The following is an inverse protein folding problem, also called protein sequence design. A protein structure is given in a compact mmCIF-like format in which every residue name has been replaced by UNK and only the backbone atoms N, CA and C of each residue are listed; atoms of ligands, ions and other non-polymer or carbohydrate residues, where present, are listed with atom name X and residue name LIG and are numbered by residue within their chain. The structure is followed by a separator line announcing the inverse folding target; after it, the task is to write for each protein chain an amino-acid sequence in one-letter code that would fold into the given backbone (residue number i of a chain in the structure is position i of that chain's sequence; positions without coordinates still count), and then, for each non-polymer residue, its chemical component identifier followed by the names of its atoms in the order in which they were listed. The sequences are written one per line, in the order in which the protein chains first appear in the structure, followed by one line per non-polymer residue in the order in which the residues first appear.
data_IF_169228662967
#
_entry.id   IF_169228662967
#
_cell.length_a   1.000
_cell.length_b   1.000
_cell.length_c   1.000
_cell.angle_alpha   90.00
_cell.angle_beta   90.00
_cell.angle_gamma   90.00
#
_symmetry.space_group_name_H-M   'P 1'
#
loop_
_entity.id
_entity.type
_entity.pdbx_description
1 polymer ?
#
# COMPACT_ATOMS: atom_id res chain seq x y z
N UNK A 1 -18.91 -10.24 9.01
CA UNK A 1 -18.39 -11.86 8.79
C UNK A 1 -19.51 -12.45 8.65
N UNK A 2 -19.95 -12.90 7.02
CA UNK A 2 -20.81 -13.24 6.57
C UNK A 2 -21.54 -14.53 7.19
N UNK A 3 -22.69 -14.67 7.84
CA UNK A 3 -22.91 -15.85 8.09
C UNK A 3 -23.83 -16.86 7.45
N UNK A 4 -23.09 -17.44 6.29
CA UNK A 4 -23.37 -18.53 5.19
C UNK A 4 -23.39 -19.67 5.60
N UNK A 5 -24.49 -19.92 6.12
CA UNK A 5 -24.76 -21.44 6.19
C UNK A 5 -25.14 -22.52 4.97
N UNK A 6 -24.23 -23.12 4.51
CA UNK A 6 -24.15 -24.16 4.15
C UNK A 6 -25.01 -24.82 4.17
N UNK A 7 -25.63 -25.92 2.90
CA UNK A 7 -26.88 -26.72 3.87
C UNK A 7 -28.04 -26.76 4.53
N UNK A 8 -28.48 -25.13 5.00
CA UNK A 8 -30.02 -25.22 5.33
C UNK A 8 -31.24 -26.12 4.40
N UNK A 9 -31.35 -27.25 4.93
CA UNK A 9 -32.70 -28.15 4.62
C UNK A 9 -33.89 -27.99 5.30
N UNK A 10 -35.03 -28.42 4.37
CA UNK A 10 -36.20 -28.60 5.18
C UNK A 10 -37.02 -29.26 3.79
N UNK A 11 -38.55 -29.50 4.35
CA UNK A 11 -39.14 -29.94 3.19
C UNK A 11 -40.16 -29.22 2.99
N UNK A 12 -41.25 -29.30 1.95
CA UNK A 12 -42.30 -28.47 1.83
C UNK A 12 -43.36 -28.98 3.37
N UNK A 13 -43.79 -28.19 3.43
CA UNK A 13 -44.80 -27.88 4.53
C UNK A 13 -46.47 -28.01 3.93
N UNK A 14 -46.43 -27.62 3.01
CA UNK A 14 -47.29 -27.73 1.81
C UNK A 14 -47.06 -27.46 0.69
N UNK A 15 -48.18 -28.36 -0.38
CA UNK A 15 -47.89 -28.66 -1.90
C UNK A 15 -48.22 -27.43 -2.56
N UNK A 16 -46.78 -27.03 -3.30
CA UNK A 16 -46.37 -25.98 -3.92
C UNK A 16 -47.18 -25.74 -5.27
N UNK A 17 -48.21 -25.53 -5.76
CA UNK A 17 -49.11 -25.94 -6.93
C UNK A 17 -48.38 -24.40 -8.06
N UNK A 18 -48.52 -24.43 -9.21
CA UNK A 18 -47.29 -24.40 -10.12
C UNK A 18 -47.47 -22.36 -10.27
N UNK A 19 -48.10 -21.72 -10.04
CA UNK A 19 -48.78 -20.65 -10.05
C UNK A 19 -48.61 -19.82 -8.58
N UNK A 20 -48.28 -20.84 -7.51
CA UNK A 20 -48.22 -20.20 -5.79
C UNK A 20 -46.98 -19.66 -6.20
N UNK A 21 -47.51 -18.57 -5.56
CA UNK A 21 -46.52 -16.96 -4.73
C UNK A 21 -45.70 -17.21 -3.52
N UNK A 22 -46.14 -18.13 -3.07
CA UNK A 22 -45.72 -18.63 -1.58
C UNK A 22 -45.72 -19.81 -1.46
N UNK A 23 -44.41 -20.28 -0.88
CA UNK A 23 -44.02 -21.67 -0.18
C UNK A 23 -43.72 -21.92 1.37
N UNK A 24 -44.88 -23.18 1.68
CA UNK A 24 -44.71 -23.19 3.38
C UNK A 24 -43.63 -24.31 3.46
N UNK A 25 -42.41 -24.09 4.23
CA UNK A 25 -41.49 -25.17 4.68
C UNK A 25 -41.78 -25.54 5.81
N UNK A 26 -41.51 -27.22 6.30
CA UNK A 26 -41.64 -27.44 7.53
C UNK A 26 -40.55 -27.36 8.93
N UNK A 27 -39.68 -26.36 8.61
CA UNK A 27 -38.90 -25.44 9.18
C UNK A 27 -38.15 -24.23 8.93
N UNK A 28 -38.29 -23.55 9.81
CA UNK A 28 -37.41 -22.30 9.52
C UNK A 28 -35.76 -22.12 10.14
N UNK A 29 -35.51 -23.16 8.99
CA UNK A 29 -33.81 -23.00 9.13
C UNK A 29 -33.09 -22.08 7.97
N UNK A 30 -34.05 -21.68 7.11
CA UNK A 30 -32.89 -20.51 5.88
C UNK A 30 -32.64 -19.15 6.54
N UNK A 31 -32.02 -18.83 5.93
CA UNK A 31 -31.56 -17.42 6.12
C UNK A 31 -32.60 -15.98 6.17
N UNK A 32 -32.09 -14.69 6.27
CA UNK A 32 -32.61 -13.62 5.95
C UNK A 32 -32.47 -13.42 4.24
N UNK A 33 -33.97 -12.84 3.84
CA UNK A 33 -33.92 -12.78 2.20
C UNK A 33 -33.40 -11.32 1.99
N UNK A 34 -32.99 -11.66 0.60
CA UNK A 34 -33.33 -12.46 -0.40
C UNK A 34 -32.50 -13.74 -0.74
N UNK A 35 -32.94 -14.90 -1.04
CA UNK A 35 -32.04 -15.94 -1.42
C UNK A 35 -32.56 -16.91 -2.52
N UNK A 36 -31.90 -17.92 -2.85
CA UNK A 36 -32.57 -18.65 -3.81
C UNK A 36 -32.56 -20.33 -2.89
N UNK A 37 -33.88 -20.99 -3.49
CA UNK A 37 -33.64 -22.31 -3.15
C UNK A 37 -34.07 -23.77 -4.18
N UNK A 38 -33.47 -24.53 -3.63
CA UNK A 38 -33.75 -25.77 -4.84
C UNK A 38 -34.73 -26.85 -4.21
N UNK A 39 -35.40 -26.74 -4.87
CA UNK A 39 -36.71 -28.31 -4.96
C UNK A 39 -36.41 -29.22 -5.87
N UNK A 40 -35.90 -30.02 -4.83
CA UNK A 40 -35.18 -31.60 -5.27
C UNK A 40 -35.71 -33.16 -4.98
N UNK A 41 -35.78 -33.62 -6.27
CA UNK A 41 -36.49 -34.77 -5.80
C UNK A 41 -35.92 -35.86 -4.39
N UNK A 42 -36.56 -37.17 -4.09
CA UNK A 42 -36.05 -38.41 -3.59
C UNK A 42 -34.78 -38.75 -3.55
N UNK A 43 -34.62 -38.56 -4.18
CA UNK A 43 -32.66 -38.89 -4.83
C UNK A 43 -31.89 -37.61 -5.31
N UNK A 44 -32.76 -36.31 -4.79
CA UNK A 44 -31.74 -35.09 -4.71
C UNK A 44 -31.28 -34.52 -5.82
N UNK A 45 -32.22 -34.47 -6.87
CA UNK A 45 -31.98 -34.59 -8.42
C UNK A 45 -32.39 -32.81 -8.42
N UNK A 46 -32.11 -32.08 -8.84
CA UNK A 46 -32.81 -30.59 -8.61
C UNK A 46 -33.92 -30.55 -9.35
N UNK A 47 -35.05 -30.23 -9.32
CA UNK A 47 -36.03 -30.22 -10.18
C UNK A 47 -36.53 -28.61 -10.41
N UNK A 48 -36.28 -27.79 -9.38
CA UNK A 48 -36.52 -26.61 -9.94
C UNK A 48 -35.68 -25.62 -8.73
N UNK A 49 -35.34 -24.30 -9.06
CA UNK A 49 -34.92 -23.21 -8.34
C UNK A 49 -35.91 -22.31 -8.40
N UNK A 50 -36.10 -21.13 -7.19
CA UNK A 50 -36.76 -20.31 -6.78
C UNK A 50 -36.26 -19.54 -5.98
N UNK A 51 -36.48 -18.11 -6.67
CA UNK A 51 -36.15 -17.19 -5.40
C UNK A 51 -37.04 -16.61 -4.31
N UNK A 52 -36.44 -16.39 -3.19
CA UNK A 52 -37.29 -16.14 -1.92
C UNK A 52 -36.99 -14.58 -2.12
N UNK A 53 -38.25 -13.58 -2.06
CA UNK A 53 -37.82 -12.73 -1.60
C UNK A 53 -38.49 -12.23 -0.27
N UNK A 54 -39.66 -12.64 0.48
CA UNK A 54 -39.85 -12.40 1.91
C UNK A 54 -39.88 -13.98 2.81
N UNK A 55 -40.03 -13.21 3.90
CA UNK A 55 -39.96 -14.68 4.66
C UNK A 55 -40.59 -14.09 6.15
N UNK A 56 -41.83 -15.08 6.39
CA UNK A 56 -42.31 -14.76 7.27
C UNK A 56 -42.32 -16.36 8.28
N UNK A 57 -41.45 -16.63 9.22
CA UNK A 57 -41.48 -17.69 9.97
C UNK A 57 -41.15 -19.00 8.93
N UNK A 58 -42.23 -20.14 8.72
CA UNK A 58 -42.32 -21.02 8.03
C UNK A 58 -43.00 -20.97 6.74
N UNK A 59 -43.29 -19.33 6.44
CA UNK A 59 -43.54 -19.20 4.98
C UNK A 59 -42.88 -18.25 4.43
N UNK A 60 -42.58 -18.80 3.21
CA UNK A 60 -41.75 -18.05 1.96
C UNK A 60 -42.50 -17.49 0.68
N UNK A 61 -41.81 -16.01 0.31
CA UNK A 61 -42.62 -15.51 -0.69
C UNK A 61 -41.58 -15.83 -1.65
N UNK A 62 -41.94 -16.27 -2.95
CA UNK A 62 -41.24 -16.73 -4.14
C UNK A 62 -41.52 -16.43 -5.17
N UNK A 63 -40.88 -16.40 -6.04
CA UNK A 63 -40.71 -15.74 -7.31
C UNK A 63 -40.39 -17.13 -7.99
N UNK A 64 -41.30 -18.09 -9.08
CA UNK A 64 -40.66 -19.02 -9.16
C UNK A 64 -40.49 -18.75 -11.02
N UNK A 65 -40.06 -19.36 -12.11
CA UNK A 65 -39.36 -18.60 -12.81
C UNK A 65 -37.88 -18.70 -13.51
N UNK A 66 -36.96 -19.59 -12.93
CA UNK A 66 -35.84 -19.36 -12.85
C UNK A 66 -35.19 -20.63 -14.31
N UNK A 67 -35.61 -21.83 -13.68
CA UNK A 67 -35.41 -22.80 -14.69
C UNK A 67 -36.26 -23.70 -13.69
N UNK A 68 -37.21 -24.90 -14.77
CA UNK A 68 -38.14 -26.03 -14.29
C UNK A 68 -39.42 -25.55 -13.56
N UNK A 69 -39.74 -24.71 -13.78
CA UNK A 69 -40.84 -24.15 -13.31
C UNK A 69 -42.51 -24.56 -13.22
N UNK A 70 -42.50 -25.06 -14.41
CA UNK A 70 -43.75 -25.57 -14.72
C UNK A 70 -44.70 -26.81 -14.16
N UNK A 71 -44.20 -27.32 -12.73
CA UNK A 71 -44.43 -28.55 -11.89
C UNK A 71 -45.25 -28.03 -10.64
N UNK A 72 -45.86 -28.82 -9.87
CA UNK A 72 -46.65 -28.90 -8.73
C UNK A 72 -45.86 -29.66 -7.87
N UNK A 73 -45.72 -29.22 -6.88
CA UNK A 73 -44.47 -30.15 -5.92
C UNK A 73 -45.04 -30.40 -4.70
N UNK A 74 -45.69 -32.13 -4.19
CA UNK A 74 -46.50 -32.35 -3.12
C UNK A 74 -46.03 -31.98 -1.82
N UNK A 75 -46.22 -31.89 -0.85
CA UNK A 75 -45.84 -31.97 0.30
C UNK A 75 -44.90 -32.73 0.83
N UNK A 76 -44.31 -32.48 1.51
CA UNK A 76 -43.11 -33.37 2.08
C UNK A 76 -41.67 -33.17 1.24
N UNK A 77 -41.74 -32.61 -0.15
CA UNK A 77 -40.41 -32.33 -0.91
C UNK A 77 -39.59 -31.93 -0.32
N UNK A 78 -37.87 -32.30 -0.55
CA UNK A 78 -36.74 -31.78 -0.16
C UNK A 78 -36.91 -30.42 -0.52
N UNK A 79 -36.43 -29.49 -0.15
CA UNK A 79 -36.22 -27.96 -0.12
C UNK A 79 -34.95 -27.66 0.49
N UNK A 80 -33.61 -27.35 -0.16
CA UNK A 80 -32.77 -27.27 0.02
C UNK A 80 -31.77 -25.61 0.01
N UNK A 81 -31.04 -25.05 0.41
CA UNK A 81 -30.45 -24.02 0.28
C UNK A 81 -28.81 -24.34 -0.20
N UNK A 82 -29.22 -24.47 -1.48
CA UNK A 82 -27.74 -25.14 -2.63
C UNK A 82 -26.96 -23.76 -2.79
N UNK A 83 -26.00 -23.02 -2.09
CA UNK A 83 -25.38 -22.19 -2.79
C UNK A 83 -25.37 -23.08 -4.46
N UNK A 84 -25.58 -21.94 -5.24
CA UNK A 84 -25.25 -22.58 -6.84
C UNK A 84 -23.84 -22.99 -6.66
N UNK A 85 -23.13 -23.26 -7.40
CA UNK A 85 -21.63 -23.89 -7.66
C UNK A 85 -21.31 -22.35 -8.14
N UNK A 86 -21.77 -21.41 -8.63
CA UNK A 86 -21.46 -20.15 -8.87
C UNK A 86 -21.05 -18.69 -8.47
N UNK A 87 -22.08 -19.40 -6.85
CA UNK A 87 -21.52 -18.18 -5.87
C UNK A 87 -20.54 -18.89 -5.17
N UNK A 88 -20.36 -20.26 -4.81
CA UNK A 88 -19.49 -20.83 -4.06
C UNK A 88 -17.99 -20.44 -5.16
N UNK A 89 -17.91 -20.61 -6.82
CA UNK A 89 -16.82 -20.44 -7.19
C UNK A 89 -16.85 -18.90 -7.55
N UNK A 90 -17.68 -17.99 -7.74
CA UNK A 90 -16.97 -16.32 -7.41
C UNK A 90 -17.19 -16.05 -6.01
N UNK A 91 -17.02 -16.40 -4.98
CA UNK A 91 -16.09 -16.86 -3.48
C UNK A 91 -14.98 -17.24 -3.40
N UNK A 92 -14.96 -18.12 -4.28
CA UNK A 92 -13.85 -18.78 -4.28
C UNK A 92 -12.37 -18.33 -5.12
N UNK A 93 -13.32 -17.65 -6.01
CA UNK A 93 -12.32 -16.71 -7.49
C UNK A 93 -12.21 -15.45 -7.03
N UNK A 94 -13.04 -15.18 -6.17
CA UNK A 94 -12.75 -13.56 -5.51
C UNK A 94 -11.07 -13.56 -5.12
N UNK A 95 -10.51 -14.43 -4.61
CA UNK A 95 -9.57 -14.05 -3.50
C UNK A 95 -8.83 -15.14 -3.89
N UNK A 96 -7.53 -15.44 -3.99
CA UNK A 96 -6.60 -16.68 -3.91
C UNK A 96 -5.88 -16.39 -2.22
N UNK A 97 -6.33 -17.19 -1.37
CA UNK A 97 -6.22 -17.22 -0.06
C UNK A 97 -5.05 -18.02 0.27
N UNK A 98 -4.14 -17.43 1.01
CA UNK A 98 -2.74 -18.30 1.12
C UNK A 98 -2.55 -18.42 2.04
N UNK A 99 -1.94 -19.62 2.66
CA UNK A 99 -1.86 -19.94 4.10
C UNK A 99 -0.33 -20.60 4.12
N UNK A 100 0.58 -19.86 5.31
CA UNK A 100 1.70 -20.40 5.56
C UNK A 100 2.10 -22.10 5.79
N UNK A 101 2.74 -22.40 5.15
CA UNK A 101 3.04 -23.70 5.38
C UNK A 101 4.19 -24.17 6.88
N UNK A 102 4.82 -22.86 6.69
CA UNK A 102 6.17 -22.84 7.63
C UNK A 102 7.66 -23.16 7.18
N UNK A 103 8.09 -23.37 5.85
CA UNK A 103 8.92 -23.84 5.13
C UNK A 103 8.91 -22.43 4.15
N UNK A 104 10.45 -22.22 3.45
CA UNK A 104 10.38 -21.46 2.29
C UNK A 104 10.16 -21.85 1.14
N UNK A 105 10.36 -23.24 0.96
CA UNK A 105 10.00 -23.90 -0.14
C UNK A 105 8.88 -23.60 -0.42
N UNK A 106 8.19 -24.05 0.28
CA UNK A 106 6.05 -23.92 0.29
C UNK A 106 5.59 -22.85 0.17
N UNK A 107 6.07 -21.81 0.94
CA UNK A 107 5.36 -20.74 1.26
C UNK A 107 5.78 -19.42 -0.21
N UNK A 108 7.32 -19.37 -0.35
CA UNK A 108 7.32 -18.77 -1.29
C UNK A 108 6.70 -19.16 -2.66
N UNK A 109 6.58 -20.51 -3.16
CA UNK A 109 5.94 -21.17 -4.05
C UNK A 109 4.73 -20.54 -4.36
N UNK A 110 3.82 -21.04 -3.08
CA UNK A 110 1.93 -20.11 -3.24
C UNK A 110 1.88 -18.85 -3.20
N UNK A 111 2.76 -17.67 -3.07
CA UNK A 111 2.88 -16.60 -3.18
C UNK A 111 2.91 -16.67 -4.45
N UNK A 112 4.01 -16.86 -5.25
CA UNK A 112 4.23 -16.43 -6.17
C UNK A 112 3.19 -17.69 -7.41
N UNK A 113 2.29 -18.31 -6.98
CA UNK A 113 1.37 -18.35 -7.87
C UNK A 113 0.20 -18.02 -7.24
N UNK A 114 0.12 -17.34 -6.29
CA UNK A 114 -1.35 -16.43 -5.52
C UNK A 114 -1.00 -15.31 -6.57
N UNK A 115 0.20 -14.70 -6.68
CA UNK A 115 0.42 -13.56 -7.14
C UNK A 115 0.24 -13.58 -8.77
N UNK A 116 0.38 -14.56 -9.30
CA UNK A 116 0.44 -15.28 -10.86
C UNK A 116 -1.01 -15.61 -11.31
N UNK A 117 -1.74 -15.38 -10.24
CA UNK A 117 -3.45 -15.69 -10.60
C UNK A 117 -4.27 -14.47 -10.78
N UNK A 118 -3.15 -13.23 -10.63
CA UNK A 118 -3.71 -11.70 -10.63
C UNK A 118 -5.41 -11.44 -10.24
N UNK A 119 -5.59 -12.13 -9.03
CA UNK A 119 -6.88 -12.31 -8.06
C UNK A 119 -6.13 -11.34 -7.07
N UNK A 120 -7.35 -10.82 -6.31
CA UNK A 120 -7.21 -10.34 -5.33
C UNK A 120 -6.32 -11.72 -3.83
N UNK A 121 -4.89 -11.03 -3.20
CA UNK A 121 -4.09 -12.34 -2.37
C UNK A 121 -4.78 -11.82 -0.89
N UNK A 122 -5.07 -12.61 -0.33
CA UNK A 122 -5.46 -12.86 1.26
C UNK A 122 -4.21 -13.52 1.95
N UNK A 123 -3.65 -12.84 2.42
CA UNK A 123 -2.37 -13.59 3.61
C UNK A 123 -3.11 -14.09 4.70
N UNK A 124 -3.43 -15.37 5.33
CA UNK A 124 -3.85 -16.03 6.68
C UNK A 124 -3.01 -15.15 7.52
N UNK A 125 -3.00 -15.75 8.62
CA UNK A 125 -2.32 -14.98 9.89
C UNK A 125 -1.30 -16.80 10.02
N UNK A 126 0.01 -16.04 10.30
CA UNK A 126 0.98 -16.93 10.42
C UNK A 126 2.25 -16.23 10.01
N UNK A 127 3.58 -16.92 10.03
CA UNK A 127 4.86 -16.44 9.54
C UNK A 127 4.64 -17.79 8.19
N UNK A 128 5.36 -16.52 6.93
CA UNK A 128 5.61 -17.13 5.60
C UNK A 128 7.08 -16.97 5.77
N UNK A 129 7.86 -17.92 5.37
CA UNK A 129 9.24 -18.12 5.42
C UNK A 129 9.41 -17.70 3.62
N UNK A 130 10.47 -16.28 3.80
CA UNK A 130 10.62 -16.37 1.96
C UNK A 130 12.10 -16.24 2.38
N UNK A 131 12.32 -16.86 0.63
CA UNK A 131 14.27 -17.49 0.26
C UNK A 131 13.15 -17.58 -1.43
N UNK A 132 14.23 -17.09 -2.14
CA UNK A 132 14.55 -17.38 -3.48
C UNK A 132 15.79 -16.88 -4.56
N UNK A 133 15.59 -16.97 -5.83
CA UNK A 133 16.92 -16.80 -6.52
C UNK A 133 16.62 -15.59 -6.87
N UNK A 134 17.60 -14.70 -8.08
CA UNK A 134 17.33 -13.79 -9.07
C UNK A 134 17.80 -12.84 -8.34
N UNK A 135 17.30 -11.56 -8.60
CA UNK A 135 17.04 -10.23 -8.46
C UNK A 135 15.58 -9.85 -7.48
N UNK A 136 14.80 -10.73 -7.16
CA UNK A 136 13.55 -10.34 -6.28
C UNK A 136 12.86 -11.73 -6.16
N UNK A 137 12.37 -11.87 -4.50
CA UNK A 137 11.60 -12.98 -4.08
C UNK A 137 10.40 -13.12 -5.09
N UNK A 138 9.07 -11.92 -4.64
CA UNK A 138 8.09 -12.13 -5.19
C UNK A 138 8.07 -10.87 -6.61
N UNK A 139 8.45 -11.55 -8.03
CA UNK A 139 8.47 -10.33 -8.50
C UNK A 139 6.29 -10.06 -9.25
N UNK A 140 5.88 -9.14 -9.38
CA UNK A 140 4.76 -8.52 -9.30
C UNK A 140 5.16 -7.80 -10.64
N UNK A 141 3.76 -8.42 -11.68
CA UNK A 141 3.92 -8.16 -13.36
C UNK A 141 1.69 -7.65 -13.30
N UNK A 142 1.66 -7.89 -12.70
CA UNK A 142 0.18 -7.12 -12.26
C UNK A 142 -0.13 -6.56 -10.86
N UNK A 143 -1.53 -5.84 -10.69
CA UNK A 143 -1.94 -4.65 -10.03
C UNK A 143 -2.75 -5.61 -9.00
N UNK A 144 -2.64 -7.15 -8.64
CA UNK A 144 -3.37 -7.53 -7.72
C UNK A 144 -2.93 -7.28 -6.15
N UNK A 145 -4.42 -6.59 -5.65
CA UNK A 145 -3.88 -6.15 -4.33
C UNK A 145 -3.67 -7.01 -3.18
N UNK A 146 -2.89 -6.86 -2.09
CA UNK A 146 -2.35 -7.77 -1.41
C UNK A 146 -2.75 -7.22 0.12
N UNK A 147 -3.44 -8.46 0.81
CA UNK A 147 -3.99 -8.07 1.97
C UNK A 147 -3.62 -8.63 3.08
N UNK A 148 -3.54 -8.79 4.49
CA UNK A 148 -2.86 -9.93 5.12
C UNK A 148 -4.27 -9.73 6.35
N UNK A 149 -3.83 -10.74 7.76
CA UNK A 149 -4.94 -10.64 8.41
C UNK A 149 -4.32 -9.31 9.92
N UNK A 150 -3.25 -9.01 9.61
CA UNK A 150 -2.89 -7.80 10.39
C UNK A 150 -1.59 -7.67 11.09
N UNK A 151 -1.37 -6.40 11.23
CA UNK A 151 0.71 -6.19 11.45
C UNK A 151 0.95 -7.33 12.61
N UNK A 152 0.30 -7.70 13.58
CA UNK A 152 0.74 -8.78 14.40
C UNK A 152 0.47 -10.01 14.22
N UNK A 153 -0.46 -10.51 12.86
CA UNK A 153 -0.65 -11.63 12.37
C UNK A 153 -0.29 -12.56 11.71
N UNK A 154 0.11 -11.47 10.53
CA UNK A 154 0.30 -12.08 9.32
C UNK A 154 2.41 -11.28 9.05
N UNK A 155 3.44 -12.44 9.18
CA UNK A 155 4.43 -12.06 8.83
C UNK A 155 5.15 -12.42 7.55
N UNK A 156 5.43 -11.49 6.32
CA UNK A 156 6.85 -12.21 5.40
C UNK A 156 7.73 -12.48 6.08
N UNK A 157 8.33 -12.93 6.07
CA UNK A 157 9.37 -13.60 7.14
C UNK A 157 10.85 -14.07 6.44
N UNK A 158 11.78 -12.53 6.01
CA UNK A 158 13.28 -13.14 4.92
C UNK A 158 14.19 -13.36 5.82
N UNK A 159 14.03 -14.94 5.00
CA UNK A 159 15.57 -15.68 5.88
C UNK A 159 17.09 -15.19 5.55
N UNK A 160 17.50 -15.36 6.73
CA UNK A 160 19.15 -14.51 7.15
C UNK A 160 20.12 -14.69 5.91
N UNK A 161 19.82 -15.88 5.05
CA UNK A 161 20.67 -15.99 4.07
C UNK A 161 20.60 -15.51 3.03
N UNK A 162 19.25 -14.55 2.52
CA UNK A 162 18.81 -13.98 1.48
C UNK A 162 20.23 -12.83 1.27
N UNK A 163 20.26 -12.71 0.11
CA UNK A 163 21.62 -11.24 -0.17
C UNK A 163 21.54 -10.09 0.03
N UNK A 164 21.80 -9.21 0.25
CA UNK A 164 21.53 -7.88 0.67
C UNK A 164 20.84 -6.83 -1.20
N UNK A 165 21.83 -7.73 -1.93
CA UNK A 165 21.18 -7.52 -3.56
C UNK A 165 19.63 -7.62 -3.92
N UNK A 166 18.94 -8.92 -3.31
CA UNK A 166 17.93 -8.81 -3.89
C UNK A 166 16.25 -8.29 -2.61
N UNK A 167 15.89 -7.99 -3.96
CA UNK A 167 14.55 -7.37 -3.58
C UNK A 167 13.85 -8.18 -2.86
N UNK A 168 12.51 -7.96 -2.23
CA UNK A 168 11.47 -9.35 -1.51
C UNK A 168 10.45 -9.02 -2.18
N UNK A 169 9.72 -8.09 -2.36
CA UNK A 169 8.52 -7.22 -4.15
C UNK A 169 8.97 -6.52 -4.35
N UNK A 170 8.82 -6.98 -5.74
CA UNK A 170 9.82 -6.18 -7.25
C UNK A 170 8.63 -5.81 -7.89
N UNK A 171 7.85 -4.46 -8.36
CA UNK A 171 6.67 -4.64 -8.94
C UNK A 171 7.23 -4.06 -10.49
N UNK A 172 7.54 -4.70 -11.14
CA UNK A 172 7.73 -4.31 -12.90
C UNK A 172 6.52 -4.79 -13.48
N UNK A 173 5.77 -3.33 -13.33
CA UNK A 173 4.71 -3.85 -14.45
C UNK A 173 4.81 -3.77 -16.05
N UNK A 174 4.16 -4.97 -16.83
CA UNK A 174 4.45 -5.74 -17.81
C UNK A 174 3.59 -5.89 -19.12
N UNK A 175 2.58 -4.75 -19.16
CA UNK A 175 2.26 -4.39 -20.31
C UNK A 175 1.78 -2.85 -21.07
N UNK A 176 2.25 -2.67 -22.08
CA UNK A 176 2.27 -1.69 -23.29
C UNK A 176 0.18 -1.64 -23.62
N UNK A 177 -0.73 -1.06 -23.13
CA UNK A 177 -1.99 -0.88 -23.76
C UNK A 177 -1.60 0.15 -24.67
N UNK A 178 -2.25 0.51 -26.17
CA UNK A 178 -2.24 1.74 -26.62
C UNK A 178 -2.66 3.13 -26.05
N UNK A 179 -3.90 2.98 -25.68
CA UNK A 179 -4.27 4.05 -24.42
C UNK A 179 -4.95 3.03 -23.46
N UNK A 180 -4.09 2.34 -22.07
CA UNK A 180 -4.71 1.70 -21.43
C UNK A 180 -4.10 1.77 -19.84
N UNK A 181 -4.73 3.15 -18.81
CA UNK A 181 -4.29 3.08 -17.10
C UNK A 181 -4.25 1.57 -16.72
N UNK A 182 -3.43 1.02 -16.88
CA UNK A 182 -3.37 -0.97 -16.78
C UNK A 182 -2.51 -0.85 -14.88
N UNK A 183 -1.31 -0.07 -14.85
CA UNK A 183 -0.74 0.15 -13.38
C UNK A 183 -1.37 0.73 -12.67
N UNK A 184 -2.92 0.25 -12.28
CA UNK A 184 -3.63 1.43 -11.00
C UNK A 184 -4.44 0.90 -10.07
N UNK A 185 -4.04 1.10 -8.74
CA UNK A 185 -4.68 0.64 -8.18
C UNK A 185 -4.39 -0.50 -6.95
N UNK A 186 -2.67 -0.02 -7.12
CA UNK A 186 -2.29 -1.29 -6.68
C UNK A 186 -1.67 -1.27 -5.53
N UNK A 187 -2.35 -2.08 -4.14
CA UNK A 187 -2.54 -2.47 -3.07
C UNK A 187 -1.86 -3.26 -1.87
N UNK A 188 -0.69 -3.03 -1.07
CA UNK A 188 -0.60 -3.68 0.04
C UNK A 188 -0.95 -3.41 1.26
N UNK A 189 -1.57 -3.88 2.44
CA UNK A 189 -2.02 -4.08 3.79
C UNK A 189 -1.70 -5.10 4.71
N UNK A 190 -2.01 -4.48 5.75
CA UNK A 190 -2.24 -5.82 7.14
C UNK A 190 -1.51 -6.38 6.83
N UNK A 191 -0.25 -6.18 7.02
CA UNK A 191 0.98 -7.34 6.99
C UNK A 191 2.21 -6.57 7.38
N UNK A 192 3.45 -7.46 8.28
CA UNK A 192 4.71 -6.88 8.17
C UNK A 192 5.75 -8.02 6.73
N UNK A 193 6.65 -6.65 6.75
CA UNK A 193 7.74 -7.66 5.89
C UNK A 193 8.83 -7.47 6.87
N UNK A 194 9.54 -8.64 7.79
CA UNK A 194 10.44 -8.06 8.63
C UNK A 194 11.60 -9.66 7.84
N UNK A 195 13.30 -9.15 8.70
CA UNK A 195 14.06 -10.18 8.87
C UNK A 195 13.90 -11.28 9.83
N UNK A 196 14.52 -12.46 9.70
CA UNK A 196 14.48 -13.69 11.04
C UNK A 196 15.73 -13.03 11.42
N UNK A 197 16.72 -12.46 10.84
CA UNK A 197 18.12 -12.20 11.60
C UNK A 197 18.60 -11.04 10.70
N UNK A 198 19.64 -10.42 11.05
CA UNK A 198 20.50 -9.32 10.17
C UNK A 198 20.19 -8.32 9.22
N UNK A 199 21.03 -8.40 8.23
CA UNK A 199 19.53 -7.22 7.35
C UNK A 199 19.55 -7.72 5.76
N UNK A 200 18.50 -9.35 5.30
CA UNK A 200 19.14 -10.28 4.67
C UNK A 200 17.83 -8.75 3.43
N UNK A 201 18.16 -9.07 2.01
CA UNK A 201 17.35 -8.32 1.02
C UNK A 201 17.76 -7.29 1.33
N UNK A 202 17.44 -6.14 -0.31
CA UNK A 202 17.85 -4.80 -0.53
C UNK A 202 16.82 -3.89 -0.34
N UNK A 203 15.23 -3.93 -0.34
CA UNK A 203 13.94 -3.17 -0.76
C UNK A 203 13.02 -4.52 -0.52
N UNK A 204 12.02 -3.98 0.81
CA UNK A 204 10.97 -4.94 1.35
C UNK A 204 10.23 -4.47 0.31
N UNK A 205 9.88 -3.29 -0.05
CA UNK A 205 9.04 -3.50 -1.30
C UNK A 205 9.84 -2.17 -2.45
N UNK A 206 9.88 -2.89 -3.66
CA UNK A 206 10.65 -2.24 -5.29
C UNK A 206 9.06 -1.52 -5.97
N UNK A 207 9.05 -0.50 -5.94
CA UNK A 207 8.30 -0.17 -7.42
C UNK A 207 9.07 0.09 -8.62
N UNK A 208 9.08 -0.68 -9.48
CA UNK A 208 10.63 -0.75 -9.99
C UNK A 208 9.49 -0.41 -11.83
N UNK A 209 10.26 0.81 -12.27
CA UNK A 209 9.25 1.31 -13.61
C UNK A 209 11.08 1.53 -14.32
N UNK A 210 11.95 1.17 -14.10
CA UNK A 210 13.07 0.89 -15.01
C UNK A 210 13.23 -0.06 -15.82
N UNK A 211 13.07 -0.91 -15.31
CA UNK A 211 12.63 -2.47 -16.19
C UNK A 211 11.85 -2.54 -17.00
N UNK A 212 11.75 -1.77 -17.73
CA UNK A 212 10.69 -2.05 -19.16
C UNK A 212 11.55 -1.91 -20.32
N UNK A 213 12.96 -2.43 -20.52
CA UNK A 213 13.36 -2.97 -21.73
C UNK A 213 12.97 -4.03 -22.37
N UNK A 214 13.19 -4.29 -23.69
CA UNK A 214 13.24 -5.21 -24.79
C UNK A 214 14.08 -5.45 -25.74
N UNK A 215 14.98 -6.52 -26.14
CA UNK A 215 15.86 -6.34 -27.07
C UNK A 215 15.29 -6.37 -28.03
N UNK A 216 14.84 -5.61 -28.85
CA UNK A 216 14.57 -5.51 -30.38
C UNK A 216 15.49 -5.47 -31.74
N UNK A 217 15.50 -6.49 -32.15
CA UNK A 217 16.90 -6.57 -33.02
C UNK A 217 18.12 -6.49 -32.82
N UNK A 218 18.54 -7.24 -30.97
CA UNK A 218 19.81 -7.16 -30.86
C UNK A 218 20.10 -5.97 -30.39
N UNK A 219 19.33 -4.64 -30.12
CA UNK A 219 19.32 -3.54 -29.78
C UNK A 219 18.34 -3.63 -28.33
N UNK A 220 18.93 -3.06 -26.90
CA UNK A 220 18.41 -2.65 -26.21
C UNK A 220 17.26 -1.53 -26.07
N UNK A 221 15.92 -1.73 -26.91
CA UNK A 221 15.02 -0.08 -26.70
C UNK A 221 14.54 -0.31 -25.81
N UNK A 222 14.25 1.26 -25.67
CA UNK A 222 12.68 1.88 -24.69
C UNK A 222 11.96 1.04 -25.19
N UNK A 223 11.21 0.32 -24.97
CA UNK A 223 9.64 -0.14 -25.15
C UNK A 223 8.73 0.92 -25.63
N UNK A 224 8.12 1.92 -25.88
CA UNK A 224 7.65 3.42 -25.85
C UNK A 224 6.58 3.15 -24.66
N UNK A 225 6.70 3.69 -23.39
CA UNK A 225 6.16 3.17 -22.25
C UNK A 225 5.75 4.67 -21.99
N UNK A 226 4.77 5.51 -22.39
CA UNK A 226 4.22 6.32 -21.74
C UNK A 226 2.84 6.01 -21.01
N UNK A 227 3.73 5.20 -19.32
CA UNK A 227 2.42 5.15 -18.31
C UNK A 227 3.10 4.77 -16.86
N UNK A 228 2.15 6.34 -16.43
CA UNK A 228 2.66 6.39 -15.20
C UNK A 228 2.09 4.73 -14.21
N UNK A 229 2.63 4.54 -12.83
CA UNK A 229 2.17 3.52 -11.94
C UNK A 229 1.44 5.18 -11.10
N UNK A 230 0.41 4.72 -10.91
CA UNK A 230 -0.74 5.19 -10.41
C UNK A 230 -1.76 4.95 -9.28
N UNK A 231 -2.36 5.79 -8.01
CA UNK A 231 -3.25 5.12 -7.27
C UNK A 231 -2.57 3.82 -6.09
N UNK A 232 -1.66 3.75 -6.26
CA UNK A 232 -1.06 2.66 -5.29
C UNK A 232 -1.44 3.27 -3.89
N UNK A 233 -1.42 2.08 -3.07
CA UNK A 233 -1.50 2.07 -1.80
C UNK A 233 -0.88 1.21 -0.86
N UNK A 234 0.00 1.98 -0.11
CA UNK A 234 0.57 1.25 0.88
C UNK A 234 0.15 1.34 1.91
N UNK A 235 -0.71 0.62 2.84
CA UNK A 235 -1.32 1.36 3.71
C UNK A 235 -1.29 0.26 5.31
N UNK A 236 -1.20 0.63 6.40
CA UNK A 236 -0.54 -0.18 7.56
C UNK A 236 -0.25 -1.94 7.69
N UNK A 237 0.89 -1.42 6.98
CA UNK A 237 2.27 -2.27 6.84
C UNK A 237 3.35 -1.65 7.88
N UNK A 238 4.07 -3.25 8.36
CA UNK A 238 5.15 -3.09 8.85
C UNK A 238 6.29 -3.83 8.19
N UNK A 239 7.07 -2.68 7.91
CA UNK A 239 8.59 -2.85 6.81
C UNK A 239 9.62 -2.32 8.17
N UNK A 240 10.46 -3.62 8.25
CA UNK A 240 11.50 -4.01 9.18
C UNK A 240 12.88 -3.60 8.12
N UNK A 241 13.95 -3.34 8.71
CA UNK A 241 15.17 -3.08 8.45
C UNK A 241 15.58 -4.02 7.13
N UNK A 242 16.02 -4.19 6.01
CA UNK A 242 15.91 -4.76 5.09
C UNK A 242 17.70 -4.51 4.73
N UNK A 243 18.19 -5.08 3.64
CA UNK A 243 20.03 -4.28 3.59
C UNK A 243 20.17 -3.00 2.94
N UNK A 244 18.91 -2.49 2.73
CA UNK A 244 18.58 -1.02 2.09
C UNK A 244 17.38 -0.45 2.53
N UNK A 245 16.64 -0.03 1.72
CA UNK A 245 15.69 1.03 1.79
C UNK A 245 14.11 0.42 2.13
N UNK A 246 13.27 0.07 3.13
CA UNK A 246 12.25 -0.56 2.93
C UNK A 246 11.12 -0.23 1.94
N UNK A 247 10.91 0.78 1.04
CA UNK A 247 10.48 1.15 0.21
C UNK A 247 11.24 1.80 -0.88
N UNK A 248 11.38 1.43 -1.96
CA UNK A 248 11.86 1.85 -3.03
C UNK A 248 11.23 2.14 -4.30
N UNK A 249 11.25 3.32 -4.71
CA UNK A 249 10.30 4.09 -6.25
C UNK A 249 11.64 4.50 -7.14
N UNK A 250 11.94 3.32 -8.70
CA UNK A 250 13.11 3.57 -8.99
C UNK A 250 12.30 4.31 -10.70
N UNK A 251 12.92 5.11 -11.38
CA UNK A 251 12.24 5.85 -12.52
C UNK A 251 13.19 7.04 -12.59
N UNK A 252 14.52 6.07 -13.35
CA UNK A 252 15.66 7.14 -13.63
C UNK A 252 15.96 7.20 -15.06
N UNK A 253 14.83 6.84 -15.83
CA UNK A 253 15.03 6.58 -17.39
C UNK A 253 14.36 8.18 -17.97
N UNK A 254 15.62 8.81 -18.91
CA UNK A 254 14.89 10.26 -19.24
C UNK A 254 13.58 10.71 -20.20
N UNK A 255 12.98 9.87 -20.30
CA UNK A 255 11.40 9.82 -21.05
C UNK A 255 10.08 9.22 -20.52
N UNK A 256 10.21 9.07 -19.02
CA UNK A 256 9.07 7.89 -18.76
C UNK A 256 8.61 8.97 -17.72
N UNK A 257 7.49 9.15 -17.94
CA UNK A 257 6.17 10.02 -16.72
C UNK A 257 6.29 9.14 -15.65
N UNK A 258 6.14 9.97 -14.47
CA UNK A 258 6.40 9.18 -12.83
C UNK A 258 5.03 8.58 -12.27
N UNK A 259 5.43 8.95 -10.77
CA UNK A 259 4.32 7.91 -10.33
C UNK A 259 3.36 9.02 -9.68
N UNK A 260 2.02 8.53 -9.99
CA UNK A 260 1.31 9.56 -9.83
C UNK A 260 -0.06 8.95 -8.89
N UNK A 261 -0.64 10.30 -8.02
CA UNK A 261 -1.48 9.99 -6.82
C UNK A 261 -1.19 9.05 -6.27
N UNK A 262 -0.24 8.22 -5.64
CA UNK A 262 0.27 7.27 -4.81
C UNK A 262 0.01 7.84 -3.61
N UNK A 263 0.38 6.66 -2.37
CA UNK A 263 -0.19 6.93 -0.84
C UNK A 263 0.57 5.96 -0.44
N UNK A 264 1.35 6.18 0.85
CA UNK A 264 1.98 5.65 1.53
C UNK A 264 1.43 5.96 3.23
N UNK A 265 0.51 5.42 3.60
CA UNK A 265 -0.28 5.73 5.07
C UNK A 265 -0.36 4.78 6.06
N UNK A 266 -0.15 5.32 7.31
CA UNK A 266 -0.65 4.30 8.86
C UNK A 266 0.34 3.29 8.78
N UNK A 267 1.68 3.26 8.31
CA UNK A 267 2.56 2.25 8.11
C UNK A 267 3.69 2.72 9.19
N UNK A 268 4.52 1.25 9.62
CA UNK A 268 5.63 1.33 10.70
C UNK A 268 6.61 1.14 9.55
N UNK A 269 7.66 1.69 9.10
CA UNK A 269 8.79 1.81 8.36
C UNK A 269 10.27 2.01 9.08
N UNK A 270 10.73 1.13 8.93
CA UNK A 270 12.32 0.84 8.96
C UNK A 270 13.07 0.92 8.15
N UNK A 271 14.33 1.93 7.84
CA UNK A 271 15.02 1.82 7.00
C UNK A 271 14.83 3.11 5.90
N UNK A 272 13.63 3.75 6.29
CA UNK A 272 12.94 5.16 4.99
C UNK A 272 12.45 4.63 3.64
N UNK A 273 12.19 5.49 2.98
CA UNK A 273 11.41 5.51 1.87
C UNK A 273 12.40 6.45 0.75
N UNK A 274 12.65 5.41 -0.35
CA UNK A 274 13.44 6.42 -1.13
C UNK A 274 12.67 6.36 -2.81
N UNK A 275 12.40 7.70 -3.15
CA UNK A 275 12.12 7.73 -4.52
C UNK A 275 12.82 8.50 -5.31
N UNK A 276 13.56 7.88 -6.49
CA UNK A 276 13.98 8.54 -7.58
C UNK A 276 13.40 8.74 -8.89
N UNK A 277 12.98 10.24 -9.21
CA UNK A 277 12.20 9.99 -10.53
C UNK A 277 10.69 10.24 -9.89
N UNK A 278 10.55 10.55 -8.67
CA UNK A 278 9.37 11.07 -8.24
C UNK A 278 8.45 11.67 -8.99
N UNK A 279 6.92 11.26 -9.05
CA UNK A 279 6.25 11.81 -9.75
C UNK A 279 5.00 13.13 -9.12
N UNK A 280 3.99 13.01 -9.65
CA UNK A 280 2.99 13.65 -8.89
C UNK A 280 1.73 13.91 -8.13
N UNK A 281 1.69 14.12 -7.50
CA UNK A 281 0.85 13.65 -6.27
C UNK A 281 0.66 12.91 -5.45
N UNK A 282 1.96 12.53 -4.83
CA UNK A 282 2.56 11.53 -3.77
C UNK A 282 2.31 12.01 -2.41
N UNK A 283 1.94 11.39 -2.13
CA UNK A 283 1.32 11.12 -0.15
C UNK A 283 1.92 10.16 0.77
N UNK A 284 2.49 10.75 2.14
CA UNK A 284 3.21 10.23 2.70
C UNK A 284 2.11 10.74 3.73
N UNK A 285 1.24 10.18 4.42
CA UNK A 285 0.50 10.38 5.53
C UNK A 285 0.65 9.68 7.19
N UNK A 286 0.71 10.46 8.13
CA UNK A 286 0.21 9.00 9.23
C UNK A 286 1.43 8.28 9.43
N UNK A 287 2.40 8.17 8.80
CA UNK A 287 3.90 7.15 9.27
C UNK A 287 4.39 7.37 10.22
N UNK A 288 4.78 6.07 10.73
CA UNK A 288 6.46 6.09 11.55
C UNK A 288 7.39 5.51 10.59
N UNK A 289 8.64 6.57 10.44
CA UNK A 289 9.55 6.35 9.87
C UNK A 289 10.77 6.58 11.02
N UNK A 290 11.58 4.91 10.92
CA UNK A 290 12.54 5.04 11.77
C UNK A 290 13.72 4.48 11.07
N UNK A 291 15.03 4.55 11.87
CA UNK A 291 16.55 3.51 11.18
C UNK A 291 17.33 4.33 10.99
N UNK A 292 18.15 3.66 9.94
CA UNK A 292 19.49 3.80 9.64
C UNK A 292 19.66 5.21 8.83
N UNK A 293 19.30 5.17 7.77
CA UNK A 293 18.98 6.02 6.39
C UNK A 293 17.88 6.75 6.40
N UNK A 294 17.88 7.69 5.72
CA UNK A 294 16.91 9.14 5.70
C UNK A 294 15.45 8.65 6.12
N UNK A 295 14.47 9.18 6.50
CA UNK A 295 13.11 8.96 6.69
C UNK A 295 12.31 8.78 4.94
N UNK A 296 12.48 10.04 4.64
CA UNK A 296 12.04 10.01 2.89
C UNK A 296 13.05 10.71 2.34
N UNK A 297 13.41 10.30 1.50
CA UNK A 297 14.23 10.97 0.34
C UNK A 297 13.93 11.13 -0.75
N UNK A 298 13.32 11.69 -1.32
CA UNK A 298 12.17 12.00 -2.42
C UNK A 298 13.07 13.00 -3.59
N UNK A 299 13.69 12.63 -4.89
CA UNK A 299 13.99 12.96 -6.17
C UNK A 299 12.66 13.43 -7.03
N UNK A 300 12.14 14.15 -7.51
CA UNK A 300 11.21 14.21 -8.77
C UNK A 300 11.70 14.56 -9.28
N UNK A 301 10.67 14.41 -11.08
CA UNK A 301 11.27 14.57 -11.97
C UNK A 301 10.65 16.02 -12.11
N UNK A 302 11.47 16.86 -13.59
CA UNK A 302 11.25 17.81 -13.63
C UNK A 302 9.66 17.78 -14.21
N UNK A 303 9.31 19.06 -14.10
CA UNK A 303 7.73 19.32 -13.57
C UNK A 303 6.77 18.65 -12.86
N UNK A 304 7.32 17.71 -12.27
CA UNK A 304 6.87 17.02 -11.04
C UNK A 304 6.28 17.46 -9.91
N UNK A 305 5.22 17.82 -9.47
CA UNK A 305 4.39 18.43 -8.59
C UNK A 305 3.69 17.83 -7.74
N UNK A 306 3.88 18.73 -6.29
CA UNK A 306 3.10 18.22 -5.18
C UNK A 306 3.10 17.17 -4.28
N UNK A 307 3.61 17.14 -3.77
CA UNK A 307 4.27 15.92 -2.53
C UNK A 307 3.66 16.32 -1.22
N UNK A 308 3.02 15.70 -1.21
CA UNK A 308 2.79 15.72 0.19
C UNK A 308 2.64 14.98 1.34
N UNK A 309 3.54 16.05 3.09
CA UNK A 309 3.88 14.88 3.47
C UNK A 309 3.55 15.46 5.25
N UNK A 310 2.73 14.43 5.35
CA UNK A 310 1.72 15.26 7.12
C UNK A 310 1.34 13.84 8.16
N UNK A 311 1.48 14.63 8.82
CA UNK A 311 1.03 13.98 10.38
C UNK A 311 2.30 12.72 10.56
N UNK A 312 3.57 12.63 10.34
CA UNK A 312 4.59 11.55 10.24
C UNK A 312 5.18 12.02 11.53
N UNK A 313 5.19 10.98 11.99
CA UNK A 313 6.74 10.66 13.57
C UNK A 313 7.75 10.03 13.05
N UNK A 314 8.67 11.11 12.25
CA UNK A 314 9.95 10.77 11.43
C UNK A 314 11.79 11.04 12.91
N UNK A 315 11.99 9.79 12.76
CA UNK A 315 13.33 9.73 13.75
C UNK A 315 14.28 9.01 12.64
N UNK A 316 14.94 9.31 12.36
CA UNK A 316 15.82 8.54 11.24
C UNK A 316 17.29 9.08 11.35
N UNK A 317 18.25 8.03 11.47
CA UNK A 317 19.69 8.71 11.52
C UNK A 317 20.74 9.28 10.52
N UNK A 318 19.98 9.02 9.53
CA UNK A 318 21.06 9.63 8.35
C UNK A 318 20.23 11.07 7.69
N UNK A 319 19.05 11.10 8.74
CA UNK A 319 18.52 12.78 8.27
C UNK A 319 16.59 12.52 8.29
N UNK A 320 16.33 13.46 8.56
CA UNK A 320 14.48 12.69 7.90
C UNK A 320 13.80 13.27 7.06
N UNK A 321 14.21 14.36 6.53
CA UNK A 321 13.27 14.46 4.77
C UNK A 321 14.64 15.39 4.18
N UNK A 322 14.91 14.39 2.86
CA UNK A 322 15.69 14.76 1.82
C UNK A 322 15.02 15.09 0.52
N UNK A 323 14.53 16.50 0.42
CA UNK A 323 13.46 16.70 -0.96
C UNK A 323 13.78 17.40 -1.92
N UNK A 324 13.97 16.81 -2.93
CA UNK A 324 14.57 17.77 -4.40
C UNK A 324 13.16 17.36 -5.42
N UNK A 325 12.93 18.81 -5.52
CA UNK A 325 12.34 19.07 -7.33
C UNK A 325 11.14 20.19 -6.81
N UNK A 326 10.12 20.18 -6.97
CA UNK A 326 9.01 22.08 -7.33
C UNK A 326 8.17 22.34 -6.17
N UNK A 327 7.29 21.34 -5.85
CA UNK A 327 6.25 21.55 -4.93
C UNK A 327 5.94 20.37 -3.44
N UNK A 328 6.37 21.16 -2.32
CA UNK A 328 6.09 20.30 -1.23
C UNK A 328 5.77 20.40 -0.30
N UNK A 329 4.33 19.92 0.73
CA UNK A 329 3.72 20.35 1.52
C UNK A 329 3.87 19.53 2.77
N UNK A 330 4.69 19.80 3.63
CA UNK A 330 4.96 19.46 5.20
C UNK A 330 4.47 19.64 5.91
N UNK A 331 3.46 19.51 6.54
CA UNK A 331 2.73 19.76 7.56
C UNK A 331 2.13 19.05 8.56
N UNK A 332 2.04 19.38 10.01
CA UNK A 332 2.35 18.63 11.26
C UNK A 332 2.84 17.11 11.20
N UNK A 333 4.12 17.31 10.99
CA UNK A 333 4.94 16.25 11.61
C UNK A 333 5.88 16.52 12.67
N UNK A 334 6.10 15.24 13.38
CA UNK A 334 6.68 15.06 14.63
C UNK A 334 8.06 14.55 13.80
N UNK A 335 9.20 15.31 14.06
CA UNK A 335 10.48 15.33 13.23
C UNK A 335 12.05 15.19 14.67
N UNK A 336 12.29 14.12 14.52
CA UNK A 336 13.75 14.04 15.34
C UNK A 336 15.10 13.53 14.52
N UNK A 337 15.95 13.40 15.28
CA UNK A 337 17.60 12.76 14.54
C UNK A 337 17.54 12.45 16.01
N UNK A 338 17.71 11.13 15.99
CA UNK A 338 18.27 9.93 17.10
C UNK A 338 20.32 9.35 16.64
N UNK A 339 20.76 9.34 18.23
CA UNK A 339 22.01 9.48 18.33
C UNK A 339 22.14 7.95 18.02
N UNK A 340 21.44 6.80 19.15
CA UNK A 340 22.18 5.78 20.15
C UNK A 340 21.80 4.56 19.22
N UNK A 341 23.06 3.79 19.05
CA UNK A 341 22.41 2.47 18.54
C UNK A 341 23.12 1.48 17.28
N UNK A 342 23.54 2.55 16.34
CA UNK A 342 23.76 1.24 15.06
C UNK A 342 25.37 2.22 14.41
N UNK A 343 25.77 1.26 13.72
CA UNK A 343 26.90 1.41 12.43
C UNK A 343 27.07 2.30 11.57
N UNK A 344 26.06 2.46 10.69
CA UNK A 344 25.76 3.29 9.70
C UNK A 344 26.85 4.35 9.47
N UNK A 345 26.99 4.61 8.27
CA UNK A 345 28.26 5.84 7.71
C UNK A 345 27.81 6.98 8.02
N UNK A 346 28.48 7.56 8.55
CA UNK A 346 29.56 9.21 8.09
C UNK A 346 28.86 10.14 7.12
N UNK A 347 27.94 10.23 6.76
CA UNK A 347 27.64 11.31 5.83
C UNK A 347 26.51 12.21 6.81
N UNK A 348 26.80 12.89 7.48
CA UNK A 348 26.29 13.91 8.54
C UNK A 348 25.44 14.59 7.24
N UNK A 349 24.06 14.37 7.78
CA UNK A 349 23.39 15.65 6.49
C UNK A 349 23.58 17.09 6.84
N UNK A 350 23.25 17.96 6.69
CA UNK A 350 23.83 19.46 6.32
C UNK A 350 21.88 19.88 7.03
N UNK A 351 21.48 19.32 7.44
CA UNK A 351 20.30 19.60 7.82
C UNK A 351 19.26 18.36 8.00
N UNK A 352 18.58 17.58 9.05
CA UNK A 352 17.77 16.88 9.50
C UNK A 352 16.40 17.13 8.28
N UNK A 353 16.42 18.41 7.93
CA UNK A 353 14.98 18.50 7.18
C UNK A 353 15.72 19.54 6.04
N UNK A 354 15.97 18.91 4.32
CA UNK A 354 16.81 19.23 3.75
C UNK A 354 15.60 19.77 2.32
N UNK A 355 15.28 20.56 2.20
CA UNK A 355 14.42 21.40 0.81
C UNK A 355 15.30 21.77 0.14
N UNK A 356 15.55 21.43 -1.37
CA UNK A 356 16.21 21.38 -2.42
C UNK A 356 15.53 22.32 -3.82
N UNK A 357 15.92 22.83 -4.24
CA UNK A 357 14.70 23.42 -5.63
C UNK A 357 13.24 23.68 -5.11
N UNK A 358 13.22 23.66 -4.10
CA UNK A 358 10.99 23.71 -4.10
C UNK A 358 10.68 25.42 -4.47
N UNK A 359 9.76 25.41 -5.21
CA UNK A 359 9.23 25.84 -5.65
C UNK A 359 8.09 26.14 -5.26
N UNK A 360 7.32 27.32 -4.28
CA UNK A 360 5.87 27.22 -3.31
C UNK A 360 5.38 26.32 -2.24
N UNK A 361 6.88 25.87 -1.78
CA UNK A 361 6.90 24.54 -1.26
C UNK A 361 6.30 25.35 0.32
N UNK A 362 5.77 24.77 1.26
CA UNK A 362 5.22 24.64 2.09
C UNK A 362 5.60 23.82 3.58
N UNK A 363 6.14 24.57 4.61
CA UNK A 363 6.59 23.59 5.63
C UNK A 363 5.71 24.71 6.43
N UNK A 364 4.46 23.86 7.53
CA UNK A 364 3.53 24.17 8.54
C UNK A 364 3.73 23.29 9.68
N UNK A 365 3.61 23.86 10.73
CA UNK A 365 2.93 23.20 11.92
C UNK A 365 4.11 22.32 12.27
N UNK A 366 5.60 22.28 12.05
CA UNK A 366 6.09 20.66 12.18
C UNK A 366 7.42 21.30 13.55
N UNK A 367 7.33 20.13 14.23
CA UNK A 367 8.44 20.11 15.09
C UNK A 367 9.76 19.35 14.68
N UNK A 368 10.64 20.10 14.63
CA UNK A 368 12.16 19.84 13.81
C UNK A 368 12.81 19.89 14.97
N UNK A 369 13.37 18.69 15.29
CA UNK A 369 14.58 18.68 16.38
C UNK A 369 15.60 17.84 16.13
N UNK A 370 16.57 19.28 15.93
CA UNK A 370 18.63 17.97 15.72
C UNK A 370 18.75 17.54 17.15
N UNK A 371 18.08 17.25 18.36
CA UNK A 371 18.48 17.28 19.52
C UNK A 371 20.07 16.60 19.60
N UNK A 372 20.31 15.79 19.01
CA UNK A 372 21.83 15.06 19.02
C UNK A 372 22.79 15.50 18.10
N UNK A 373 22.14 16.83 17.48
CA UNK A 373 23.56 17.63 16.90
C UNK A 373 24.69 17.24 16.35
N UNK A 374 24.83 16.62 15.51
CA UNK A 374 25.44 16.38 13.87
C UNK A 374 25.05 16.94 12.87
N UNK A 375 23.86 16.94 12.45
CA UNK A 375 23.96 18.04 11.51
C UNK A 375 23.92 19.68 11.73
N UNK A 376 24.12 20.32 10.52
CA UNK A 376 24.65 21.77 10.67
C UNK A 376 23.63 22.76 10.77
N UNK A 377 21.86 21.73 10.69
CA UNK A 377 20.93 22.58 10.75
C UNK A 377 19.65 21.57 11.48
N UNK A 378 18.54 22.11 11.68
CA UNK A 378 17.65 21.58 11.85
C UNK A 378 16.85 21.37 10.64
N UNK A 379 16.68 22.88 10.14
CA UNK A 379 16.17 22.83 8.17
C UNK A 379 17.23 23.95 7.48
N UNK A 380 17.11 22.84 6.43
CA UNK A 380 18.23 23.79 5.66
C UNK A 380 17.24 23.68 4.06
N UNK A 381 16.95 25.05 3.42
CA UNK A 381 16.72 25.38 1.86
C UNK A 381 17.52 25.65 0.84
N UNK A 382 17.64 25.02 -0.17
CA UNK A 382 18.94 25.71 -0.93
C UNK A 382 17.80 25.90 -2.44
N UNK A 383 18.22 26.85 -3.21
CA UNK A 383 17.55 27.04 -4.46
C UNK A 383 15.92 26.50 -4.51
N UNK A 384 15.70 27.29 -3.16
CA UNK A 384 14.05 27.21 -3.50
C UNK A 384 13.60 28.70 -3.61
N UNK A 385 12.36 29.04 -4.05
CA UNK A 385 11.89 29.70 -4.64
C UNK A 385 9.89 29.71 -4.16
N UNK A 386 9.61 31.29 -3.00
CA UNK A 386 8.53 31.41 -2.66
C UNK A 386 8.43 30.53 -2.14
N UNK A 387 8.98 29.55 -1.16
CA UNK A 387 9.03 28.98 0.15
C UNK A 387 8.63 29.77 1.06
N UNK A 388 7.22 29.11 1.67
CA UNK A 388 6.32 29.53 3.21
C UNK A 388 6.71 28.64 4.29
N UNK A 389 6.98 29.22 5.27
CA UNK A 389 7.50 29.03 6.82
C UNK A 389 6.36 29.37 7.40
N UNK A 390 5.42 28.62 8.16
CA UNK A 390 4.57 28.92 9.50
C UNK A 390 4.51 27.92 10.28
N UNK A 391 4.42 28.46 11.51
CA UNK A 391 4.58 27.57 13.35
C UNK A 391 5.26 26.22 13.27
N UNK A 392 5.98 26.46 12.44
CA UNK A 392 7.14 25.19 13.07
C UNK A 392 8.28 25.51 13.96
N UNK A 393 8.53 24.97 14.81
CA UNK A 393 9.55 25.06 15.80
C UNK A 393 10.37 23.62 15.69
N UNK A 394 11.54 24.73 15.41
CA UNK A 394 12.62 24.28 15.33
C UNK A 394 14.03 24.44 16.37
N UNK A 395 14.97 23.58 16.13
CA UNK A 395 16.27 23.48 17.34
C UNK A 395 16.86 22.43 17.16
N UNK A 396 18.00 23.49 16.45
CA UNK A 396 19.47 22.76 15.87
C UNK A 396 20.13 21.80 16.73
N UNK A 397 20.07 21.84 18.16
CA UNK A 397 20.67 21.04 18.44
C UNK A 397 21.73 21.84 19.44
N UNK A 398 22.73 20.92 20.00
CA UNK A 398 23.78 22.11 20.77
C UNK A 398 24.58 23.30 19.64
N UNK A 399 25.24 22.78 18.46
CA UNK A 399 25.57 23.63 17.19
C UNK A 399 25.05 23.57 16.26
N UNK A 400 24.13 23.24 15.89
CA UNK A 400 23.54 23.36 14.51
C UNK A 400 22.66 24.23 14.45
N UNK A 401 22.31 25.23 13.51
CA UNK A 401 21.95 26.10 13.14
C UNK A 401 20.40 25.69 12.94
N UNK A 402 18.91 26.32 14.23
CA UNK A 402 17.69 25.71 14.35
C UNK A 402 17.36 25.94 12.35
N UNK A 403 17.25 27.25 11.54
CA UNK A 403 17.28 27.27 10.25
C UNK A 403 18.01 27.59 9.60
N UNK A 404 18.27 27.69 8.16
CA UNK A 404 19.27 28.26 7.52
C UNK A 404 18.33 28.32 6.18
N UNK A 405 18.42 29.60 5.46
CA UNK A 405 17.72 30.06 4.04
C UNK A 405 19.16 30.41 3.10
N UNK A 406 19.69 29.64 2.65
CA UNK A 406 20.49 29.74 1.60
C UNK A 406 20.61 30.72 0.73
N UNK A 407 21.86 31.64 0.23
CA UNK A 407 21.64 32.63 -0.80
C UNK A 407 21.45 32.34 -2.01
N UNK A 408 20.99 30.99 -2.36
CA UNK A 408 20.17 30.94 -4.10
C UNK A 408 18.93 30.46 -3.94
N UNK A 409 18.15 30.95 -2.76
CA UNK A 409 16.58 30.90 -2.29
C UNK A 409 16.20 31.84 -2.80
N UNK A 410 15.26 32.10 -2.99
CA UNK A 410 14.39 33.33 -3.43
C UNK A 410 12.87 33.71 -3.09
N UNK A 411 12.71 35.08 -2.55
CA UNK A 411 11.05 35.10 -2.39
C UNK A 411 10.58 34.42 -0.90
N UNK A 412 11.40 34.07 -0.31
CA UNK A 412 11.07 33.05 0.70
C UNK A 412 9.96 33.69 1.77
N UNK A 413 9.16 33.16 2.11
CA UNK A 413 8.49 34.02 3.33
C UNK A 413 8.32 33.07 4.18
N UNK A 414 8.78 34.40 5.88
CA UNK A 414 9.33 33.41 7.44
C UNK A 414 8.12 34.22 8.38
N UNK A 415 7.01 33.90 8.22
CA UNK A 415 6.58 34.16 9.26
C UNK A 415 6.58 34.44 11.09
N UNK A 416 5.97 34.88 11.77
CA UNK A 416 6.46 35.33 12.90
C UNK A 416 6.07 34.57 14.18
N UNK A 417 5.34 33.26 13.25
CA UNK A 417 4.79 32.15 14.45
C UNK A 417 5.74 31.52 14.47
N UNK A 418 6.83 31.35 13.57
CA UNK A 418 7.72 30.32 13.72
C UNK A 418 8.66 30.23 14.88
N UNK A 419 8.62 29.28 16.06
CA UNK A 419 9.61 29.67 16.76
C UNK A 419 11.46 28.58 16.54
N UNK A 420 12.02 29.48 17.44
CA UNK A 420 13.87 29.20 17.04
C UNK A 420 13.84 28.48 18.60
N UNK A 421 14.62 27.68 18.79
CA UNK A 421 15.29 27.61 20.42
C UNK A 421 16.21 27.98 20.51
N UNK A 422 16.99 27.88 19.91
CA UNK A 422 18.40 28.62 19.99
C UNK A 422 18.65 30.31 19.02
N UNK A 423 17.60 30.58 18.74
CA UNK A 423 17.96 31.94 18.09
C UNK A 423 18.51 31.98 16.81
N UNK A 424 19.26 30.58 16.42
CA UNK A 424 20.15 30.35 15.63
C UNK A 424 19.65 30.20 13.91
N UNK A 425 19.47 31.28 13.16
CA UNK A 425 19.09 31.58 12.11
C UNK A 425 20.00 31.98 11.22
N UNK A 426 20.43 31.37 9.99
CA UNK A 426 21.07 32.26 8.92
C UNK A 426 20.38 32.85 8.15
N UNK A 427 20.05 33.20 7.64
CA UNK A 427 19.23 34.07 6.06
C UNK A 427 19.84 34.51 5.34
N UNK A 428 20.58 33.79 4.27
CA UNK A 428 20.85 34.67 3.02
C UNK A 428 20.43 34.67 2.29
N UNK A 429 19.00 34.32 1.81
CA UNK A 429 18.47 34.49 0.56
C UNK A 429 17.92 35.69 0.18
N UNK A 430 17.47 35.93 -1.54
CA UNK A 430 17.91 36.67 -1.68
C UNK A 430 16.06 37.36 -1.96
N UNK A 431 15.46 38.53 -1.34
CA UNK A 431 14.20 38.88 -1.35
C UNK A 431 13.03 37.95 -0.04
N UNK A 432 13.91 37.65 0.95
CA UNK A 432 13.34 37.08 1.94
C UNK A 432 12.41 37.74 2.56
N UNK A 433 10.93 37.70 2.44
CA UNK A 433 10.04 38.70 3.59
C UNK A 433 9.82 38.16 4.39
N UNK A 434 10.20 38.58 5.80
CA UNK A 434 9.62 38.46 7.21
C UNK A 434 8.05 39.15 6.58
N UNK A 435 6.69 38.32 6.70
CA UNK A 435 5.71 39.02 7.14
C UNK A 435 5.32 38.76 8.56
#
# INVERSE_FOLDING_TARGET
MHNVKNNAASTLGAQLLINSTSMVVAADVFPVVPFYLTLADSEGLSLEVVEVTDKTGTTLTVIRGVEGADQTHPVGRPVELRMMAQHLVELQDAAAVVRPRGDWVSDTINLREANASGKKVQLAAGTFYLEGDGNEIIRKTNTASWDGAGLGSTFLMIRANVPNTRDVFRLTPKELEPMGYKNRGFQLSNFAIIPESGKPGRYAIHLDVDDVYEEIEGEMEIVEANWFTSQFHFHHLHLDYCGGRSIRLSNTLPKMDGYFCGKVTDCLIWSGIQCIGGGDSLQFLGNTLAGENWGLECLLRDLANVVAIRDNNITARGGALRLYGDRFKITDNNIELYENGGTAPAVTPAAIVQLIGGKQSELSGNTIMNIVGNSSAACQLDNCDRAKLTHNRFHGGAVGNDLVVASSCTNTFLYPDNHYYNARKVDSGTNTTYV
#
